data_IF_699022172231
#
_entry.id   IF_699022172231
#
_cell.length_a   1.000
_cell.length_b   1.000
_cell.length_c   1.000
_cell.angle_alpha   90.00
_cell.angle_beta   90.00
_cell.angle_gamma   90.00
#
_symmetry.space_group_name_H-M   'P 1'
#
loop_
_entity.id
_entity.type
_entity.pdbx_description
1 polymer ?
#
# COMPACT_ATOMS: atom_id res chain seq x y z
N UNK A 1 -49.40 34.42 51.22
CA UNK A 1 -49.29 36.09 51.32
C UNK A 1 -48.28 36.75 50.58
N UNK A 2 -49.40 37.59 49.96
CA UNK A 2 -49.34 39.41 49.88
C UNK A 2 -47.86 39.57 49.07
N UNK A 3 -48.58 40.12 47.93
CA UNK A 3 -49.52 41.24 47.15
C UNK A 3 -48.16 41.99 46.48
N UNK A 4 -48.50 42.40 45.04
CA UNK A 4 -49.19 43.77 44.58
C UNK A 4 -47.73 44.66 44.32
N UNK A 5 -48.38 45.33 43.34
CA UNK A 5 -48.71 45.71 42.44
C UNK A 5 -48.21 47.04 41.45
N UNK A 6 -48.61 46.76 39.75
CA UNK A 6 -49.18 48.13 39.44
C UNK A 6 -47.66 48.59 38.42
N UNK A 7 -47.57 49.02 37.12
CA UNK A 7 -48.48 49.89 36.25
C UNK A 7 -48.02 51.33 35.81
N UNK A 8 -47.95 51.02 34.85
CA UNK A 8 -48.44 52.14 33.66
C UNK A 8 -46.77 52.47 32.51
N UNK A 9 -47.70 52.42 31.57
CA UNK A 9 -47.91 53.01 29.94
C UNK A 9 -47.25 53.82 29.57
N UNK A 10 -47.15 53.53 27.99
CA UNK A 10 -47.61 55.11 27.20
C UNK A 10 -46.16 55.00 26.66
N UNK A 11 -46.25 54.94 24.81
CA UNK A 11 -45.08 55.52 24.30
C UNK A 11 -45.15 54.72 23.04
N UNK A 12 -46.29 55.16 22.58
CA UNK A 12 -46.54 55.32 20.38
C UNK A 12 -44.94 55.69 20.30
N UNK A 13 -43.81 55.42 19.23
CA UNK A 13 -43.64 55.37 18.32
C UNK A 13 -43.14 54.32 16.93
N UNK A 14 -43.88 54.01 16.04
CA UNK A 14 -43.75 53.69 14.54
C UNK A 14 -42.51 54.64 14.18
N UNK A 15 -41.54 53.97 13.63
CA UNK A 15 -41.35 54.39 11.81
C UNK A 15 -40.99 53.17 11.30
N UNK A 16 -41.85 52.93 10.18
CA UNK A 16 -41.57 52.01 9.08
C UNK A 16 -40.74 52.46 8.21
N UNK A 17 -39.94 50.99 7.83
CA UNK A 17 -38.84 51.37 6.59
C UNK A 17 -38.41 49.99 6.23
N UNK A 18 -37.95 49.89 5.33
CA UNK A 18 -37.80 49.11 3.93
C UNK A 18 -37.51 47.47 4.24
N UNK A 19 -38.36 47.06 3.80
CA UNK A 19 -37.78 45.26 3.13
C UNK A 19 -36.54 45.21 1.95
N UNK A 20 -35.91 45.40 2.19
CA UNK A 20 -34.38 45.35 1.04
C UNK A 20 -34.06 43.74 1.28
N UNK A 21 -33.97 43.14 0.21
CA UNK A 21 -33.05 42.74 -0.52
C UNK A 21 -32.05 41.21 0.16
N UNK A 22 -32.52 40.38 1.04
CA UNK A 22 -31.34 39.11 0.95
C UNK A 22 -31.67 38.17 0.15
N UNK A 23 -31.81 38.07 -1.13
CA UNK A 23 -31.85 37.15 -1.88
C UNK A 23 -30.59 37.41 -3.03
N UNK A 24 -29.68 36.29 -3.42
CA UNK A 24 -28.79 36.37 -4.12
C UNK A 24 -27.09 36.65 -3.92
N UNK A 25 -27.01 35.59 -2.57
CA UNK A 25 -25.24 34.65 -2.81
C UNK A 25 -25.30 33.67 -2.38
N UNK A 26 -25.88 32.69 -3.08
CA UNK A 26 -25.70 31.22 -3.10
C UNK A 26 -26.26 30.68 -4.10
N UNK A 27 -24.93 30.81 -5.47
CA UNK A 27 -24.78 30.59 -6.73
C UNK A 27 -23.26 30.81 -6.93
N UNK A 28 -22.05 30.69 -6.39
CA UNK A 28 -20.87 30.81 -6.80
C UNK A 28 -20.06 29.33 -5.95
N UNK A 29 -20.61 28.27 -5.97
CA UNK A 29 -20.14 26.98 -6.25
C UNK A 29 -18.75 26.92 -6.66
N UNK A 30 -17.89 27.18 -6.83
CA UNK A 30 -16.66 27.15 -8.18
C UNK A 30 -16.50 26.20 -8.33
N UNK A 31 -16.39 26.13 -9.85
CA UNK A 31 -16.25 24.43 -9.98
C UNK A 31 -14.28 24.47 -9.99
N UNK A 32 -14.23 24.68 -9.09
CA UNK A 32 -12.89 24.58 -8.26
C UNK A 32 -12.92 23.65 -7.34
N UNK A 33 -13.94 23.14 -6.46
CA UNK A 33 -14.03 22.01 -5.47
C UNK A 33 -14.06 21.15 -6.19
N UNK A 34 -14.79 20.72 -7.49
CA UNK A 34 -14.72 19.60 -8.32
C UNK A 34 -13.49 19.01 -8.96
N UNK A 35 -12.78 20.14 -9.03
CA UNK A 35 -11.38 19.96 -9.88
C UNK A 35 -10.44 19.54 -8.80
N UNK A 36 -10.69 20.11 -7.04
CA UNK A 36 -9.99 19.59 -6.38
C UNK A 36 -10.08 17.73 -5.57
N UNK A 37 -11.46 17.36 -5.53
CA UNK A 37 -11.30 16.03 -5.69
C UNK A 37 -10.76 14.93 -6.65
N UNK A 38 -10.13 16.08 -7.83
CA UNK A 38 -10.00 14.96 -9.16
C UNK A 38 -8.30 14.77 -9.17
N UNK A 39 -7.72 15.84 -8.41
CA UNK A 39 -6.41 15.82 -8.50
C UNK A 39 -5.60 14.23 -7.90
N UNK A 40 -4.75 14.12 -8.51
CA UNK A 40 -3.72 12.87 -7.99
C UNK A 40 -3.55 13.05 -6.30
N UNK A 41 -3.44 13.77 -5.84
CA UNK A 41 -3.36 13.58 -4.23
C UNK A 41 -4.05 13.93 -3.26
N UNK A 42 -5.75 14.12 -4.26
CA UNK A 42 -7.15 13.61 -3.72
C UNK A 42 -7.25 12.44 -3.68
N UNK A 43 -7.12 11.44 -4.50
CA UNK A 43 -7.27 9.94 -4.92
C UNK A 43 -6.04 9.11 -3.68
N UNK A 44 -5.13 9.57 -3.37
CA UNK A 44 -4.12 9.11 -2.68
C UNK A 44 -4.72 9.54 -1.43
N UNK A 45 -5.06 10.31 -0.61
CA UNK A 45 -5.28 11.10 0.15
C UNK A 45 -7.25 9.66 0.60
N UNK A 46 -7.55 9.70 -0.14
CA UNK A 46 -9.03 8.63 -0.54
C UNK A 46 -8.61 7.49 -0.45
N UNK A 47 -7.61 6.95 -0.98
CA UNK A 47 -7.03 5.38 -0.83
C UNK A 47 -6.49 5.55 0.75
N UNK A 48 -5.76 5.98 1.33
CA UNK A 48 -5.60 5.78 2.44
C UNK A 48 -6.30 5.73 3.40
N UNK A 49 -7.34 6.68 3.36
CA UNK A 49 -8.39 6.59 4.31
C UNK A 49 -9.60 5.55 3.99
N UNK A 50 -9.91 5.12 2.62
CA UNK A 50 -11.18 3.81 2.03
C UNK A 50 -10.63 3.05 1.79
N UNK A 51 -9.25 2.53 1.19
CA UNK A 51 -8.73 1.09 1.11
C UNK A 51 -9.01 -0.38 2.32
N UNK A 52 -9.50 -0.97 2.28
CA UNK A 52 -9.67 -2.15 2.90
C UNK A 52 -8.26 -2.71 3.62
N UNK A 53 -7.49 -2.78 2.42
CA UNK A 53 -6.25 -3.54 2.81
C UNK A 53 -5.47 -2.85 3.95
N UNK A 54 -5.29 -1.49 3.49
CA UNK A 54 -4.74 -0.17 4.57
C UNK A 54 -5.63 -0.39 5.84
N UNK A 55 -6.93 -0.57 5.94
CA UNK A 55 -7.57 -0.74 7.04
C UNK A 55 -7.32 -1.99 7.80
N UNK A 56 -6.81 -3.24 6.66
CA UNK A 56 -6.66 -4.61 7.45
C UNK A 56 -5.42 -4.45 8.02
N UNK A 57 -4.31 -3.90 7.38
CA UNK A 57 -3.33 -3.50 8.13
C UNK A 57 -3.18 -2.55 9.41
N UNK A 58 -3.68 -1.69 9.83
CA UNK A 58 -3.86 -1.07 10.55
C UNK A 58 -4.29 -2.06 11.59
N UNK A 59 -5.05 -2.83 11.33
CA UNK A 59 -5.92 -3.69 12.51
C UNK A 59 -5.31 -4.76 13.19
N UNK A 60 -4.11 -5.37 11.72
CA UNK A 60 -2.73 -6.24 12.59
C UNK A 60 -2.32 -5.56 13.47
N UNK A 61 -1.51 -4.54 13.47
CA UNK A 61 -1.00 -3.56 14.10
C UNK A 61 -1.73 -3.37 15.81
N UNK A 62 -3.40 -2.88 15.52
CA UNK A 62 -3.72 -3.16 17.00
C UNK A 62 -3.37 -4.63 16.94
N UNK A 63 -4.26 -5.43 16.65
CA UNK A 63 -3.99 -7.11 16.90
C UNK A 63 -2.63 -7.24 18.05
N UNK A 64 -1.19 -6.50 17.31
CA UNK A 64 -0.02 -7.10 17.52
C UNK A 64 0.12 -6.43 19.03
N UNK A 65 0.21 -4.99 18.97
CA UNK A 65 -0.21 -4.17 20.48
C UNK A 65 -0.86 -4.88 21.58
N UNK A 66 -2.39 -5.48 21.40
CA UNK A 66 -2.97 -5.99 22.08
C UNK A 66 -2.09 -7.03 22.58
N UNK A 67 -1.00 -8.09 22.10
CA UNK A 67 -0.72 -8.93 22.29
C UNK A 67 0.53 -8.60 23.63
N UNK A 68 0.98 -7.34 23.04
CA UNK A 68 1.72 -7.46 24.30
C UNK A 68 1.84 -7.72 25.78
N UNK A 69 0.48 -6.94 26.57
CA UNK A 69 0.14 -7.27 27.83
C UNK A 69 0.20 -8.37 27.91
N UNK A 70 -0.27 -9.55 27.17
CA UNK A 70 -0.84 -10.52 27.80
C UNK A 70 0.69 -11.48 27.86
N UNK A 71 1.68 -11.05 26.65
CA UNK A 71 2.74 -11.66 26.71
C UNK A 71 3.84 -11.75 27.96
N UNK A 72 3.58 -10.55 28.59
CA UNK A 72 4.24 -9.89 29.90
C UNK A 72 3.08 -10.33 31.14
N UNK A 73 2.08 -10.77 31.36
CA UNK A 73 1.43 -11.05 32.65
C UNK A 73 1.61 -12.90 33.17
N UNK A 74 1.48 -12.83 34.22
CA UNK A 74 1.40 -14.10 34.64
C UNK A 74 0.60 -15.00 34.21
N UNK A 75 0.31 -16.03 34.14
CA UNK A 75 -0.56 -16.98 34.25
C UNK A 75 -1.30 -16.78 34.81
N UNK A 76 -2.75 -17.17 34.85
CA UNK A 76 -4.04 -16.97 35.75
C UNK A 76 -4.05 -17.77 36.79
N UNK A 77 -4.19 -17.34 37.87
CA UNK A 77 -4.25 -18.48 39.29
C UNK A 77 -5.44 -19.33 39.16
N UNK A 78 -5.25 -20.95 39.19
CA UNK A 78 -6.02 -21.93 39.22
C UNK A 78 -6.64 -22.44 40.53
N UNK A 79 -8.13 -22.13 40.57
CA UNK A 79 -8.84 -22.88 41.83
C UNK A 79 -8.75 -24.35 41.34
N UNK A 80 -8.01 -25.25 42.74
CA UNK A 80 -8.36 -26.19 42.58
C UNK A 80 -9.68 -26.65 43.75
N UNK A 81 -10.34 -28.05 43.22
CA UNK A 81 -11.34 -28.71 44.21
C UNK A 81 -10.92 -30.01 44.30
N UNK A 82 -10.74 -30.91 45.28
CA UNK A 82 -11.06 -32.23 45.58
C UNK A 82 -11.03 -32.58 46.85
N UNK A 83 -11.24 -33.86 46.78
CA UNK A 83 -10.79 -34.83 47.60
C UNK A 83 -9.65 -35.88 47.74
N UNK A 84 -9.04 -35.36 49.08
CA UNK A 84 -7.52 -35.98 49.27
C UNK A 84 -7.85 -37.45 49.83
N UNK A 85 -6.87 -38.42 49.82
CA UNK A 85 -6.56 -39.87 50.81
C UNK A 85 -8.29 -40.21 50.73
N UNK A 86 -9.09 -40.48 49.65
CA UNK A 86 -10.03 -41.24 49.66
C UNK A 86 -9.96 -42.82 49.55
N UNK A 87 -10.20 -43.72 50.55
CA UNK A 87 -9.94 -44.71 50.40
C UNK A 87 -10.31 -45.78 49.32
N UNK A 88 -9.86 -46.53 48.49
CA UNK A 88 -10.72 -47.27 47.40
C UNK A 88 -11.49 -47.84 48.04
N UNK A 89 -10.99 -48.99 49.11
CA UNK A 89 -11.81 -50.15 49.31
C UNK A 89 -13.21 -49.97 49.82
N UNK A 90 -13.63 -48.12 50.42
CA UNK A 90 -14.55 -47.73 51.15
C UNK A 90 -15.64 -47.91 50.30
N UNK A 91 -15.59 -47.85 48.84
CA UNK A 91 -16.72 -47.62 48.25
C UNK A 91 -17.47 -49.15 47.84
N UNK A 92 -16.86 -50.56 48.64
CA UNK A 92 -17.69 -51.41 48.35
C UNK A 92 -18.31 -52.55 49.70
N UNK A 93 -18.00 -51.66 50.89
CA UNK A 93 -18.89 -52.35 51.84
C UNK A 93 -20.42 -52.12 51.45
N UNK A 94 -21.54 -52.89 51.59
CA UNK A 94 -22.38 -52.85 52.03
C UNK A 94 -23.43 -52.21 53.37
N UNK A 95 -23.87 -51.24 52.71
CA UNK A 95 -24.84 -50.48 53.71
C UNK A 95 -24.08 -48.77 53.76
N UNK A 96 -23.18 -48.66 53.15
CA UNK A 96 -23.42 -47.12 53.20
C UNK A 96 -23.95 -46.70 51.72
N UNK A 97 -25.21 -45.84 52.68
CA UNK A 97 -26.06 -45.21 51.96
C UNK A 97 -25.57 -44.08 51.05
N UNK A 98 -26.26 -43.34 49.86
CA UNK A 98 -25.92 -42.17 49.01
C UNK A 98 -25.59 -41.29 49.83
N UNK A 99 -24.96 -40.57 50.77
CA UNK A 99 -24.15 -39.25 51.68
C UNK A 99 -22.85 -38.87 51.11
N UNK A 100 -22.60 -37.89 50.70
CA UNK A 100 -21.37 -37.26 50.39
C UNK A 100 -20.10 -38.38 51.21
N UNK A 101 -19.45 -38.68 50.31
CA UNK A 101 -17.72 -39.71 51.06
C UNK A 101 -17.24 -39.14 52.44
N UNK A 102 -17.95 -39.15 53.08
CA UNK A 102 -17.00 -38.96 54.55
C UNK A 102 -16.66 -40.10 55.10
N UNK A 103 -15.70 -41.26 55.11
CA UNK A 103 -15.46 -42.39 55.31
C UNK A 103 -15.47 -42.46 57.00
N UNK A 104 -16.20 -42.55 58.30
CA UNK A 104 -16.12 -42.78 59.53
C UNK A 104 -14.92 -43.56 59.63
N UNK A 105 -13.82 -42.86 60.08
CA UNK A 105 -12.40 -43.72 60.33
C UNK A 105 -11.45 -43.19 59.88
N UNK A 106 -11.51 -42.91 58.66
CA UNK A 106 -10.37 -42.45 57.84
C UNK A 106 -9.38 -41.11 58.50
N UNK A 107 -8.30 -41.21 59.30
CA UNK A 107 -8.28 -39.56 60.05
C UNK A 107 -7.39 -38.50 58.59
N UNK A 108 -7.44 -39.16 57.27
CA UNK A 108 -6.70 -38.43 56.41
C UNK A 108 -7.44 -38.16 55.24
N UNK A 109 -8.57 -38.92 55.35
CA UNK A 109 -9.38 -38.35 54.08
C UNK A 109 -9.80 -36.58 54.38
N UNK A 110 -9.44 -35.89 52.86
CA UNK A 110 -9.96 -34.16 53.87
C UNK A 110 -10.94 -33.98 52.44
N UNK A 111 -11.35 -33.13 52.34
CA UNK A 111 -12.15 -32.16 51.68
C UNK A 111 -11.55 -31.03 51.04
N UNK A 112 -10.53 -30.88 50.07
CA UNK A 112 -9.96 -29.91 49.78
C UNK A 112 -10.23 -28.80 48.88
N UNK A 113 -9.73 -27.57 48.95
CA UNK A 113 -9.63 -26.34 48.36
C UNK A 113 -8.28 -25.56 48.07
N UNK A 114 -8.13 -25.03 47.30
CA UNK A 114 -6.90 -24.51 46.57
C UNK A 114 -6.36 -23.81 45.60
N UNK A 115 -5.83 -22.68 45.93
CA UNK A 115 -5.17 -22.33 44.87
C UNK A 115 -3.77 -22.30 44.41
N UNK A 116 -2.97 -22.58 43.19
CA UNK A 116 -2.21 -22.67 42.51
C UNK A 116 -1.84 -21.43 41.37
N UNK A 117 -0.28 -20.94 41.67
CA UNK A 117 -0.07 -20.01 40.45
C UNK A 117 1.54 -20.59 40.14
N UNK A 118 1.37 -20.23 38.90
CA UNK A 118 2.91 -20.16 38.03
C UNK A 118 3.42 -18.85 38.39
N UNK A 119 4.62 -19.23 38.78
CA UNK A 119 5.61 -18.09 39.09
C UNK A 119 6.66 -17.94 37.83
N UNK A 120 6.72 -17.51 36.83
CA UNK A 120 7.98 -17.46 35.40
C UNK A 120 9.44 -17.26 36.24
N UNK A 121 10.01 -17.72 36.34
CA UNK A 121 11.43 -17.63 36.29
C UNK A 121 11.87 -15.64 35.61
N UNK A 122 12.86 -15.45 36.49
CA UNK A 122 13.05 -13.82 36.76
C UNK A 122 13.38 -13.65 35.71
N UNK A 123 12.77 -12.66 34.51
CA UNK A 123 13.38 -12.09 33.29
C UNK A 123 12.56 -12.99 32.22
N UNK A 124 11.65 -14.06 32.05
CA UNK A 124 11.17 -14.58 30.97
C UNK A 124 10.00 -14.00 30.80
N UNK A 125 9.51 -13.25 31.39
CA UNK A 125 8.42 -12.15 31.35
C UNK A 125 8.50 -11.06 30.60
N UNK A 126 9.89 -10.65 30.71
CA UNK A 126 10.35 -9.24 29.97
C UNK A 126 10.94 -9.80 28.96
N UNK A 127 11.45 -11.31 28.60
CA UNK A 127 11.97 -10.95 27.24
C UNK A 127 10.85 -11.69 26.37
N UNK A 128 9.55 -11.97 27.00
CA UNK A 128 8.13 -12.37 25.94
C UNK A 128 7.86 -11.17 25.56
N UNK A 129 7.84 -9.98 26.86
CA UNK A 129 7.36 -8.42 26.72
C UNK A 129 8.01 -7.68 25.47
N UNK A 130 9.15 -7.98 25.55
CA UNK A 130 10.53 -7.40 24.34
C UNK A 130 10.23 -7.70 23.20
N UNK A 131 9.71 -9.52 23.07
CA UNK A 131 9.82 -9.97 21.52
C UNK A 131 8.46 -9.37 21.26
N UNK A 132 7.00 -9.49 21.77
CA UNK A 132 6.13 -8.83 21.23
C UNK A 132 6.10 -7.00 21.10
N UNK A 133 6.57 -6.70 21.71
CA UNK A 133 7.16 -5.16 21.21
C UNK A 133 7.53 -4.87 20.15
N UNK A 134 8.65 -6.13 19.89
CA UNK A 134 9.74 -5.98 18.58
C UNK A 134 8.45 -6.83 17.11
N UNK A 135 7.45 -7.41 17.60
CA UNK A 135 6.48 -7.79 16.93
C UNK A 135 5.67 -6.39 16.34
N UNK A 136 5.31 -5.91 17.36
CA UNK A 136 4.20 -4.26 16.95
C UNK A 136 5.01 -3.49 15.94
N UNK A 137 6.35 -3.43 15.86
CA UNK A 137 7.81 -2.59 15.42
C UNK A 137 7.43 -2.94 14.29
N UNK A 138 7.58 -4.61 14.17
CA UNK A 138 7.64 -5.02 12.49
C UNK A 138 6.15 -4.97 11.80
N UNK A 139 4.97 -5.27 12.75
CA UNK A 139 3.82 -4.72 12.10
C UNK A 139 3.28 -3.46 11.70
N UNK A 140 3.98 -2.37 12.51
CA UNK A 140 4.11 -0.90 11.43
C UNK A 140 4.97 -1.12 10.11
N UNK A 141 5.92 -1.59 10.24
CA UNK A 141 6.79 -1.42 9.05
C UNK A 141 5.71 -1.71 8.15
N UNK A 142 5.04 -3.13 8.10
CA UNK A 142 4.53 -3.54 6.87
C UNK A 142 3.31 -2.99 6.84
N UNK A 143 2.72 -2.19 8.06
CA UNK A 143 1.77 -1.68 7.35
C UNK A 143 1.80 -0.10 6.66
N UNK A 144 3.05 0.16 6.74
CA UNK A 144 3.59 1.62 6.31
C UNK A 144 4.05 0.33 4.89
N UNK A 145 4.69 -0.30 4.58
CA UNK A 145 5.13 -0.71 3.48
C UNK A 145 3.61 -1.17 2.49
N UNK A 146 2.95 -1.54 3.01
CA UNK A 146 1.10 -1.58 2.38
C UNK A 146 0.97 -0.19 1.81
N UNK A 147 1.19 0.78 3.03
CA UNK A 147 0.60 2.40 2.40
C UNK A 147 1.02 2.81 1.09
N UNK A 148 2.90 2.33 1.18
CA UNK A 148 3.63 2.92 -0.20
C UNK A 148 2.94 1.99 -1.15
N UNK A 149 2.79 0.80 -0.80
CA UNK A 149 2.32 -0.11 -2.26
C UNK A 149 1.09 0.55 -2.77
N UNK A 150 -0.02 0.64 -1.85
CA UNK A 150 -1.56 1.23 -2.67
C UNK A 150 -0.69 2.78 -2.68
N UNK A 151 -0.18 3.51 -2.43
CA UNK A 151 -0.01 4.81 -3.33
C UNK A 151 0.80 4.45 -4.59
N UNK A 152 1.98 3.56 -4.79
CA UNK A 152 2.23 3.41 -5.51
C UNK A 152 1.14 2.90 -7.21
N UNK A 153 -0.23 2.04 -6.46
CA UNK A 153 -0.48 1.31 -7.52
C UNK A 153 -1.88 2.35 -7.88
N UNK A 154 -2.21 3.26 -6.75
CA UNK A 154 -3.19 4.48 -7.03
C UNK A 154 -2.43 5.61 -8.41
N UNK A 155 -0.82 5.47 -8.24
CA UNK A 155 0.01 6.47 -8.59
C UNK A 155 0.18 5.91 -10.34
N UNK A 156 0.22 4.58 -10.25
CA UNK A 156 0.42 3.44 -11.60
C UNK A 156 -0.93 3.42 -12.58
N UNK A 157 -2.06 3.76 -11.86
CA UNK A 157 -3.18 3.45 -12.44
C UNK A 157 -3.44 4.95 -13.27
N UNK A 158 -3.08 5.80 -12.49
CA UNK A 158 -3.61 7.23 -13.12
C UNK A 158 -2.37 7.74 -13.60
N UNK A 159 -1.27 7.38 -13.84
CA UNK A 159 -0.47 7.54 -14.98
C UNK A 159 -0.76 6.93 -16.21
N UNK A 160 -1.36 5.89 -16.56
CA UNK A 160 -2.01 4.80 -17.11
C UNK A 160 -3.39 5.40 -17.87
N UNK A 161 -4.16 5.83 -16.80
CA UNK A 161 -4.67 6.69 -17.74
C UNK A 161 -4.69 7.61 -18.08
N UNK A 162 -3.89 9.02 -17.46
CA UNK A 162 -3.33 10.14 -18.23
C UNK A 162 -2.52 9.52 -19.46
N UNK A 163 -2.11 8.53 -19.87
CA UNK A 163 -1.58 7.94 -21.28
C UNK A 163 -3.00 8.01 -22.20
N UNK A 164 -3.91 6.98 -21.97
CA UNK A 164 -5.08 6.57 -22.75
C UNK A 164 -5.70 7.61 -23.11
N UNK A 165 -6.18 9.01 -22.62
CA UNK A 165 -6.93 9.64 -22.47
C UNK A 165 -5.94 10.67 -23.40
N UNK A 166 -4.91 10.82 -23.25
CA UNK A 166 -3.81 11.63 -24.47
C UNK A 166 -4.06 10.67 -25.78
N UNK A 167 -3.69 9.30 -25.37
CA UNK A 167 -3.40 8.52 -26.94
C UNK A 167 -5.07 8.62 -28.04
N UNK A 168 -6.43 8.62 -26.89
CA UNK A 168 -7.12 9.08 -27.39
C UNK A 168 -7.50 10.25 -27.80
N UNK A 169 -7.14 11.27 -27.69
CA UNK A 169 -7.10 12.69 -27.83
C UNK A 169 -6.25 12.76 -29.25
N UNK A 170 -5.25 11.90 -29.44
CA UNK A 170 -4.67 11.76 -30.60
C UNK A 170 -5.40 11.38 -32.16
N UNK A 171 -5.83 10.22 -31.36
CA UNK A 171 -6.79 9.33 -32.35
C UNK A 171 -7.54 9.93 -32.85
N UNK A 172 -8.35 11.44 -32.41
CA UNK A 172 -9.51 11.64 -31.95
C UNK A 172 -8.66 13.10 -33.07
N UNK A 173 -7.92 13.53 -33.30
CA UNK A 173 -7.47 14.32 -34.14
C UNK A 173 -7.25 13.83 -35.23
N UNK A 174 -5.97 12.95 -35.05
CA UNK A 174 -5.62 12.17 -36.51
C UNK A 174 -7.03 11.60 -37.28
N UNK A 175 -8.13 11.40 -36.97
CA UNK A 175 -9.55 11.27 -37.31
C UNK A 175 -10.03 12.06 -38.17
N UNK A 176 -9.62 13.35 -37.66
CA UNK A 176 -9.81 14.69 -37.94
C UNK A 176 -9.33 14.92 -39.40
N UNK A 177 -8.16 15.17 -39.03
CA UNK A 177 -7.32 15.35 -40.32
C UNK A 177 -7.84 13.91 -41.38
N UNK A 178 -7.88 12.59 -41.03
CA UNK A 178 -7.54 11.75 -41.84
C UNK A 178 -9.68 11.70 -42.95
N UNK A 179 -10.35 13.05 -42.33
CA UNK A 179 -11.49 13.05 -43.03
C UNK A 179 -11.18 14.23 -44.33
N UNK A 180 -10.44 14.90 -43.69
CA UNK A 180 -10.10 16.17 -44.74
C UNK A 180 -9.33 15.20 -45.80
N UNK A 181 -8.38 14.34 -45.69
CA UNK A 181 -7.66 13.56 -46.82
C UNK A 181 -8.95 12.89 -47.33
N UNK A 182 -9.46 12.14 -46.88
CA UNK A 182 -10.77 11.46 -47.43
C UNK A 182 -11.58 12.34 -48.58
N UNK A 183 -11.98 13.43 -48.13
CA UNK A 183 -12.34 14.38 -49.01
C UNK A 183 -11.87 14.72 -50.45
N UNK A 184 -10.63 15.04 -50.11
CA UNK A 184 -9.53 15.45 -51.02
C UNK A 184 -9.28 14.36 -51.89
N UNK A 185 -9.07 13.11 -51.60
CA UNK A 185 -9.13 12.43 -52.14
C UNK A 185 -10.30 11.69 -53.51
N UNK A 186 -11.99 11.48 -52.89
CA UNK A 186 -12.55 12.00 -53.42
C UNK A 186 -13.00 12.85 -54.53
N UNK A 187 -12.64 14.11 -54.37
CA UNK A 187 -12.43 14.89 -55.11
C UNK A 187 -11.46 14.76 -56.62
N UNK A 188 -10.49 14.18 -56.05
CA UNK A 188 -9.42 13.55 -56.91
C UNK A 188 -10.12 12.75 -58.04
N UNK A 189 -10.53 11.48 -57.63
CA UNK A 189 -11.19 10.51 -58.30
C UNK A 189 -12.30 11.22 -58.65
N UNK A 190 -13.30 12.00 -57.73
CA UNK A 190 -14.28 12.89 -59.00
C UNK A 190 -14.05 13.49 -59.94
N UNK A 191 -12.62 14.26 -60.02
CA UNK A 191 -11.61 15.21 -61.35
C UNK A 191 -11.02 14.24 -62.03
N UNK A 192 -11.12 12.48 -62.13
CA UNK A 192 -10.14 11.78 -62.88
C UNK A 192 -8.47 11.82 -62.98
N UNK A 193 -8.08 12.74 -61.63
CA UNK A 193 -6.88 12.59 -61.29
C UNK A 193 -6.11 11.85 -60.27
N UNK A 194 -6.95 11.10 -59.80
CA UNK A 194 -7.16 9.89 -58.48
C UNK A 194 -7.41 8.66 -58.89
N UNK A 195 -7.11 7.61 -58.21
CA UNK A 195 -7.42 6.64 -58.31
C UNK A 195 -8.59 6.00 -57.09
N UNK A 196 -9.51 5.37 -57.83
CA UNK A 196 -10.06 4.65 -56.56
C UNK A 196 -9.66 3.65 -55.50
N UNK A 197 -8.36 3.11 -55.58
CA UNK A 197 -8.03 2.40 -54.79
C UNK A 197 -7.58 3.23 -53.67
N UNK A 198 -7.24 4.59 -53.92
CA UNK A 198 -6.84 5.71 -52.64
C UNK A 198 -8.15 6.09 -52.15
N UNK A 199 -9.16 6.35 -52.26
CA UNK A 199 -10.73 6.40 -51.91
C UNK A 199 -10.59 5.28 -51.11
N UNK A 200 -10.32 4.09 -51.35
CA UNK A 200 -10.72 2.92 -50.80
C UNK A 200 -9.43 2.87 -49.72
N UNK A 201 -8.22 2.75 -49.62
CA UNK A 201 -6.65 2.86 -48.78
C UNK A 201 -7.37 3.95 -47.82
N UNK A 202 -7.53 5.15 -47.80
CA UNK A 202 -7.78 6.13 -46.65
C UNK A 202 -9.13 5.74 -45.92
N UNK A 203 -10.02 5.25 -46.60
CA UNK A 203 -11.52 4.93 -45.62
C UNK A 203 -11.23 3.43 -44.81
N UNK A 204 -10.02 2.57 -45.63
CA UNK A 204 -9.18 1.40 -44.09
C UNK A 204 -8.41 2.01 -42.92
N UNK A 205 -7.44 3.14 -43.29
CA UNK A 205 -6.93 3.90 -42.23
C UNK A 205 -7.75 4.43 -41.15
N UNK A 206 -9.27 5.11 -42.14
CA UNK A 206 -10.68 5.39 -40.94
C UNK A 206 -10.67 4.32 -40.36
N UNK A 207 -11.23 3.13 -40.69
CA UNK A 207 -11.68 2.50 -39.87
C UNK A 207 -10.17 1.66 -38.82
N UNK A 208 -9.26 1.43 -39.16
CA UNK A 208 -8.24 1.20 -38.18
C UNK A 208 -8.13 2.54 -37.35
N UNK A 209 -7.99 3.36 -37.15
CA UNK A 209 -7.77 4.59 -36.07
C UNK A 209 -9.66 4.47 -35.49
N UNK A 210 -10.63 4.07 -35.69
CA UNK A 210 -11.58 3.55 -35.50
C UNK A 210 -11.55 2.16 -34.31
N UNK A 211 -10.78 1.51 -34.97
CA UNK A 211 -10.09 0.40 -34.02
C UNK A 211 -9.87 0.34 -32.94
N UNK A 212 -8.65 1.42 -33.20
CA UNK A 212 -7.60 1.46 -32.20
C UNK A 212 -8.23 2.41 -30.96
N UNK A 213 -9.44 3.86 -31.77
CA UNK A 213 -10.05 4.13 -30.68
C UNK A 213 -10.97 3.55 -29.84
N UNK A 214 -11.73 2.39 -29.92
CA UNK A 214 -12.28 1.35 -29.47
C UNK A 214 -11.74 0.82 -28.32
N UNK A 215 -10.19 0.19 -28.94
CA UNK A 215 -9.08 -0.72 -27.97
C UNK A 215 -8.74 0.37 -26.62
N UNK A 216 -8.39 1.78 -27.30
CA UNK A 216 -8.00 2.24 -25.71
C UNK A 216 -9.51 2.92 -25.04
N UNK A 217 -10.83 2.94 -25.40
CA UNK A 217 -11.74 3.22 -24.76
C UNK A 217 -12.15 1.76 -23.64
N UNK A 218 -11.74 0.94 -24.26
CA UNK A 218 -12.03 -0.29 -23.04
C UNK A 218 -10.77 -0.78 -21.96
N UNK A 219 -9.94 -0.81 -22.42
CA UNK A 219 -8.40 0.09 -21.80
C UNK A 219 -9.00 0.92 -20.54
N UNK A 220 -9.11 2.05 -21.11
CA UNK A 220 -9.55 3.26 -19.87
C UNK A 220 -10.59 2.20 -18.98
N UNK A 221 -11.46 1.69 -19.56
CA UNK A 221 -12.69 0.90 -18.87
C UNK A 221 -11.75 0.63 -17.81
N UNK A 222 -11.25 -0.72 -18.04
CA UNK A 222 -10.48 -1.66 -17.54
C UNK A 222 -9.09 -0.81 -16.60
N UNK A 223 -8.63 0.46 -16.62
CA UNK A 223 -8.01 0.66 -15.99
C UNK A 223 -8.86 1.94 -14.96
N UNK A 224 -9.75 2.56 -15.32
CA UNK A 224 -10.55 3.13 -14.02
C UNK A 224 -10.79 1.91 -13.08
N UNK A 225 -11.48 0.96 -13.83
CA UNK A 225 -11.96 -0.24 -12.83
C UNK A 225 -11.01 -0.59 -11.90
N UNK A 226 -9.67 -0.75 -11.94
CA UNK A 226 -8.75 -1.05 -11.29
C UNK A 226 -8.53 0.33 -10.36
N UNK A 227 -8.16 1.27 -10.18
CA UNK A 227 -8.21 2.55 -9.74
C UNK A 227 -9.40 2.82 -8.85
N UNK A 228 -10.79 2.49 -8.91
CA UNK A 228 -11.87 2.77 -8.58
C UNK A 228 -11.61 1.07 -7.33
N UNK A 229 -11.10 0.17 -7.98
CA UNK A 229 -11.39 -0.74 -6.67
C UNK A 229 -10.06 -0.46 -5.60
N UNK A 230 -8.96 0.07 -6.05
CA UNK A 230 -8.07 0.66 -5.05
C UNK A 230 -8.55 2.01 -4.38
N UNK A 231 -9.52 2.67 -4.68
CA UNK A 231 -10.02 3.59 -3.93
C UNK A 231 -11.65 3.27 -2.97
N UNK A 232 -11.68 1.64 -3.39
CA UNK A 232 -13.09 1.52 -2.88
C UNK A 232 -14.02 2.06 -3.17
N UNK A 233 -14.32 2.05 -4.48
CA UNK A 233 -15.70 2.65 -5.23
C UNK A 233 -16.23 1.79 -5.89
N UNK A 234 -17.57 1.80 -6.23
CA UNK A 234 -17.83 1.16 -7.54
C UNK A 234 -16.89 1.27 -9.15
N UNK A 235 -16.78 0.05 -9.38
CA UNK A 235 -15.64 -0.21 -11.09
C UNK A 235 -16.75 0.66 -11.92
N UNK A 236 -17.75 1.31 -11.88
CA UNK A 236 -18.64 1.94 -12.58
C UNK A 236 -18.55 3.62 -12.20
N UNK A 237 -17.41 4.12 -11.51
CA UNK A 237 -17.78 4.91 -11.06
C UNK A 237 -17.08 5.83 -11.99
N UNK A 238 -17.43 6.95 -12.49
CA UNK A 238 -16.65 7.71 -13.95
C UNK A 238 -15.30 8.51 -13.33
N UNK A 239 -14.27 8.44 -13.82
CA UNK A 239 -13.08 9.12 -13.37
C UNK A 239 -12.89 10.25 -14.52
N UNK A 240 -12.73 11.58 -14.25
CA UNK A 240 -12.42 12.41 -14.84
C UNK A 240 -10.48 12.46 -15.82
N UNK A 241 -10.71 12.87 -16.85
CA UNK A 241 -9.23 12.73 -17.84
C UNK A 241 -8.36 13.25 -16.60
N UNK A 242 -7.19 12.46 -16.60
CA UNK A 242 -6.04 12.40 -15.84
C UNK A 242 -4.78 13.27 -16.69
N UNK A 243 -3.72 13.58 -16.19
CA UNK A 243 -2.64 14.77 -16.23
C UNK A 243 -1.75 14.26 -15.63
N UNK A 244 -0.92 14.32 -16.42
CA UNK A 244 0.80 14.01 -15.73
C UNK A 244 0.91 15.30 -14.92
N UNK A 245 1.30 15.32 -13.11
CA UNK A 245 1.69 16.32 -13.27
C UNK A 245 2.94 17.11 -13.87
N UNK A 246 2.74 18.60 -13.35
CA UNK A 246 3.73 19.58 -14.16
C UNK A 246 4.89 19.16 -13.75
N UNK A 247 5.51 19.12 -12.43
CA UNK A 247 6.31 18.60 -11.95
C UNK A 247 7.07 17.47 -12.25
N UNK A 248 6.43 16.58 -12.70
CA UNK A 248 6.65 15.29 -13.03
C UNK A 248 7.57 15.29 -14.42
N UNK A 249 6.78 15.46 -15.35
CA UNK A 249 7.19 15.69 -16.66
C UNK A 249 7.91 17.38 -17.19
N UNK A 250 8.01 18.33 -16.21
CA UNK A 250 9.30 19.10 -16.20
C UNK A 250 10.97 18.40 -15.94
N UNK A 251 10.63 17.49 -14.57
CA UNK A 251 11.85 16.10 -14.63
C UNK A 251 11.88 15.52 -15.58
N UNK A 252 11.18 15.29 -16.28
CA UNK A 252 11.24 14.12 -17.19
C UNK A 252 12.22 14.68 -18.62
N UNK A 253 11.49 15.68 -19.15
CA UNK A 253 11.89 16.47 -20.30
C UNK A 253 13.62 17.45 -19.95
N UNK A 254 13.93 17.68 -19.06
CA UNK A 254 15.15 18.85 -18.28
C UNK A 254 16.19 18.25 -19.00
N UNK A 255 16.27 17.38 -20.34
CA UNK A 255 17.80 16.54 -20.69
C UNK A 255 18.38 17.86 -22.15
N UNK A 256 19.71 18.34 -22.14
CA UNK A 256 20.35 18.74 -23.11
C UNK A 256 20.45 17.50 -24.47
N UNK A 257 19.38 17.97 -25.75
CA UNK A 257 19.97 16.51 -26.73
C UNK A 257 20.89 17.06 -27.32
N UNK A 258 21.94 17.90 -27.08
CA UNK A 258 23.03 17.57 -27.44
C UNK A 258 24.43 17.30 -26.71
N UNK A 259 23.34 16.79 -25.79
CA UNK A 259 24.32 15.66 -24.60
C UNK A 259 23.68 14.37 -24.61
N UNK A 260 22.62 13.86 -25.65
CA UNK A 260 22.46 12.64 -25.72
C UNK A 260 22.74 11.99 -26.92
N UNK A 261 23.50 12.84 -28.10
CA UNK A 261 24.58 12.40 -29.28
C UNK A 261 25.72 11.79 -28.18
N UNK A 262 26.08 12.26 -27.38
CA UNK A 262 27.57 12.19 -26.77
C UNK A 262 27.35 10.97 -25.55
N UNK A 263 26.14 10.82 -25.01
CA UNK A 263 25.94 9.55 -24.40
C UNK A 263 25.93 8.24 -25.02
N UNK A 264 25.45 8.47 -26.25
CA UNK A 264 25.56 7.13 -26.93
C UNK A 264 27.12 6.77 -27.63
N UNK A 265 28.22 7.92 -26.75
CA UNK A 265 29.73 7.81 -27.18
C UNK A 265 30.05 7.70 -26.19
N UNK A 266 29.85 8.12 -25.09
CA UNK A 266 30.88 7.92 -24.20
C UNK A 266 30.24 7.23 -22.65
N UNK A 267 30.46 5.93 -22.67
CA UNK A 267 30.02 5.48 -21.17
C UNK A 267 30.70 6.02 -20.27
N UNK A 268 29.79 6.80 -19.37
CA UNK A 268 30.23 7.24 -18.04
C UNK A 268 30.40 8.52 -17.98
N UNK A 269 29.88 9.26 -18.58
CA UNK A 269 29.22 10.61 -18.55
C UNK A 269 27.71 11.28 -17.67
N UNK A 270 27.89 10.72 -16.50
CA UNK A 270 26.68 11.50 -16.07
C UNK A 270 25.89 12.82 -16.60
N UNK A 271 24.38 12.89 -16.84
CA UNK A 271 23.74 14.11 -17.30
C UNK A 271 23.70 14.80 -16.37
N UNK A 272 24.64 16.24 -16.74
CA UNK A 272 24.70 17.35 -15.91
C UNK A 272 22.99 17.66 -14.89
N UNK A 273 22.17 17.21 -15.66
CA UNK A 273 20.61 18.08 -14.99
C UNK A 273 20.38 16.66 -14.33
N UNK A 274 20.33 15.76 -13.52
CA UNK A 274 19.75 14.60 -13.35
C UNK A 274 19.07 15.13 -11.51
N UNK A 275 17.63 15.29 -11.74
CA UNK A 275 16.98 16.16 -11.13
C UNK A 275 16.74 15.29 -9.72
N UNK A 276 17.27 14.21 -9.24
CA UNK A 276 17.22 12.95 -8.17
C UNK A 276 18.73 13.09 -7.68
N UNK A 277 18.75 12.43 -6.25
CA UNK A 277 19.61 12.37 -5.29
C UNK A 277 20.43 11.26 -6.77
N UNK A 278 21.95 11.29 -6.06
CA UNK A 278 22.69 10.31 -6.83
C UNK A 278 22.40 8.99 -6.71
N UNK A 279 22.86 7.81 -7.55
CA UNK A 279 22.22 6.23 -6.86
C UNK A 279 22.94 6.18 -5.73
N UNK A 280 24.24 6.15 -5.28
CA UNK A 280 24.73 5.89 -4.01
C UNK A 280 23.27 6.46 -2.72
N UNK A 281 23.12 7.26 -3.09
CA UNK A 281 22.38 8.08 -2.03
C UNK A 281 21.46 8.23 -1.85
N UNK A 282 20.30 7.38 -2.87
CA UNK A 282 19.18 6.82 -3.35
C UNK A 282 19.09 5.26 -2.49
N UNK A 283 20.37 4.67 -2.74
CA UNK A 283 20.66 3.28 -2.47
C UNK A 283 20.87 2.89 -0.42
N UNK A 284 21.38 4.54 -0.20
CA UNK A 284 21.60 4.83 1.13
C UNK A 284 19.93 5.15 2.08
N UNK A 285 19.36 5.55 1.32
CA UNK A 285 18.15 5.83 1.83
C UNK A 285 17.03 5.07 2.14
N UNK A 286 17.31 4.20 0.50
CA UNK A 286 16.42 2.83 0.38
C UNK A 286 16.96 1.78 1.70
N UNK A 287 17.99 1.68 1.95
CA UNK A 287 18.82 0.69 3.22
C UNK A 287 17.99 1.31 4.55
N UNK A 288 17.95 2.77 4.52
CA UNK A 288 17.47 3.53 6.27
C UNK A 288 15.59 3.66 6.28
N UNK A 289 15.03 3.63 5.02
CA UNK A 289 13.61 4.16 4.62
C UNK A 289 13.04 2.58 4.44
N UNK A 290 13.32 2.08 3.64
CA UNK A 290 12.69 0.96 3.50
C UNK A 290 12.11 0.52 4.40
N UNK A 291 10.67 0.36 4.48
CA UNK A 291 9.27 -0.30 5.56
C UNK A 291 9.95 -1.90 5.44
N UNK A 292 9.95 -2.69 4.29
CA UNK A 292 10.33 -3.97 4.34
C UNK A 292 11.80 -4.22 4.81
N UNK A 293 12.81 -4.04 4.90
CA UNK A 293 13.97 -3.83 5.35
C UNK A 293 13.65 -3.93 7.26
N UNK A 294 12.47 -2.49 7.33
CA UNK A 294 12.60 -2.17 8.86
C UNK A 294 11.60 -3.10 9.14
N UNK A 295 10.66 -3.68 8.40
CA UNK A 295 10.42 -4.67 9.24
C UNK A 295 10.90 -5.92 9.52
N UNK A 296 11.91 -6.56 8.32
CA UNK A 296 12.89 -7.94 8.59
C UNK A 296 13.71 -7.32 10.00
N UNK A 297 14.50 -6.11 10.37
CA UNK A 297 15.35 -5.48 11.31
C UNK A 297 14.12 -5.83 12.46
N UNK A 298 13.23 -5.42 12.83
CA UNK A 298 12.02 -5.72 13.64
C UNK A 298 11.95 -6.99 14.25
N UNK A 299 12.21 -7.92 12.89
CA UNK A 299 10.91 -9.35 13.32
C UNK A 299 13.00 -10.38 13.78
N UNK A 300 13.88 -9.57 13.31
CA UNK A 300 15.38 -10.56 13.98
C UNK A 300 15.25 -9.66 15.40
N UNK A 301 15.37 -8.44 15.33
CA UNK A 301 15.14 -7.84 17.07
C UNK A 301 14.12 -9.13 17.62
N UNK A 302 12.78 -9.24 17.66
CA UNK A 302 12.32 -10.14 18.35
C UNK A 302 12.30 -11.47 18.66
N UNK A 303 12.99 -12.03 17.59
CA UNK A 303 13.74 -13.20 17.31
C UNK A 303 14.78 -13.30 17.88
N UNK A 304 15.85 -12.01 18.58
CA UNK A 304 16.97 -12.19 19.26
C UNK A 304 16.14 -12.28 20.67
N UNK A 305 15.03 -11.85 20.97
CA UNK A 305 14.76 -11.74 22.54
C UNK A 305 14.00 -13.34 22.76
N UNK A 306 13.63 -13.99 21.30
CA UNK A 306 13.45 -15.06 21.55
C UNK A 306 14.70 -16.24 21.85
N UNK A 307 15.74 -15.76 21.22
CA UNK A 307 17.13 -16.84 21.38
C UNK A 307 17.51 -16.78 22.90
N UNK A 308 17.30 -15.54 23.67
CA UNK A 308 16.88 -15.10 25.22
C UNK A 308 16.29 -15.77 25.72
N UNK A 309 15.14 -16.29 25.62
CA UNK A 309 13.90 -16.93 26.29
C UNK A 309 14.19 -18.47 26.14
N UNK A 310 14.53 -18.99 24.90
CA UNK A 310 15.47 -20.37 24.88
C UNK A 310 16.60 -20.34 25.97
N UNK A 311 17.59 -19.49 26.01
CA UNK A 311 19.09 -19.80 26.86
C UNK A 311 17.97 -20.04 28.26
N UNK A 312 17.01 -19.15 28.61
CA UNK A 312 16.23 -19.17 29.48
C UNK A 312 15.15 -20.31 29.97
N UNK A 313 15.37 -21.42 29.09
CA UNK A 313 14.28 -22.50 28.76
C UNK A 313 15.28 -23.58 29.43
N UNK A 314 15.93 -23.57 30.08
CA UNK A 314 16.96 -24.36 31.54
C UNK A 314 16.41 -23.68 32.57
N UNK A 315 16.25 -23.11 33.13
CA UNK A 315 15.82 -22.18 34.09
C UNK A 315 14.12 -22.46 34.60
N UNK A 316 13.78 -23.63 35.66
CA UNK A 316 12.19 -23.71 35.58
C UNK A 316 11.36 -22.66 36.30
N UNK A 317 10.59 -22.40 35.89
CA UNK A 317 9.14 -22.01 36.45
C UNK A 317 8.88 -22.06 37.89
N UNK A 318 8.46 -21.81 38.96
CA UNK A 318 8.02 -22.14 39.82
C UNK A 318 6.51 -22.29 40.20
N UNK A 319 5.94 -23.25 40.62
CA UNK A 319 4.51 -23.10 40.92
C UNK A 319 4.45 -23.21 42.47
N UNK A 320 3.66 -21.94 42.79
CA UNK A 320 3.04 -22.56 44.17
C UNK A 320 1.44 -22.43 44.48
N UNK A 321 1.51 -23.65 45.04
CA UNK A 321 0.08 -24.00 45.53
C UNK A 321 -0.01 -23.35 47.42
N UNK A 322 -1.59 -23.46 47.25
CA UNK A 322 -1.98 -22.96 49.04
C UNK A 322 -3.39 -23.80 49.31
N UNK A 323 -3.34 -24.69 49.92
CA UNK A 323 -4.76 -25.65 49.59
C UNK A 323 -4.88 -25.71 51.49
N UNK A 324 -6.62 -25.56 51.45
CA UNK A 324 -7.29 -26.41 52.68
C UNK A 324 -7.76 -26.82 52.66
N UNK A 325 -7.74 -27.91 54.11
CA UNK A 325 -8.17 -29.08 53.49
C UNK A 325 -9.18 -29.33 54.98
N UNK A 326 -10.27 -29.59 54.78
CA UNK A 326 -11.36 -30.15 55.66
C UNK A 326 -11.07 -31.04 56.31
N UNK A 327 -11.20 -31.54 57.21
CA UNK A 327 -11.31 -33.16 58.10
C UNK A 327 -12.27 -33.37 58.63
N UNK A 328 -12.64 -34.74 58.75
CA UNK A 328 -13.76 -34.75 59.48
C UNK A 328 -13.32 -35.30 61.09
N UNK A 329 -13.97 -34.42 61.83
CA UNK A 329 -13.65 -35.04 63.32
C UNK A 329 -12.46 -34.13 63.92
N UNK A 330 -11.48 -34.06 62.74
CA UNK A 330 -10.00 -33.51 63.63
C UNK A 330 -10.13 -32.08 62.71
N UNK A 331 -8.45 -31.34 63.50
CA UNK A 331 -8.51 -30.11 62.96
C UNK A 331 -8.08 -30.12 61.42
N UNK A 332 -8.64 -28.68 61.17
CA UNK A 332 -8.23 -28.54 59.61
C UNK A 332 -6.61 -28.01 59.22
N UNK A 333 -6.65 -28.21 58.28
CA UNK A 333 -4.74 -28.52 57.72
C UNK A 333 -4.87 -27.71 56.65
N UNK A 334 -3.92 -27.07 56.13
CA UNK A 334 -3.53 -26.13 55.12
C UNK A 334 -2.05 -26.26 55.09
N UNK A 335 -1.85 -26.46 53.59
CA UNK A 335 -0.69 -27.00 52.82
C UNK A 335 -0.55 -26.35 52.31
N UNK A 336 1.09 -25.44 52.18
CA UNK A 336 1.88 -24.72 50.73
C UNK A 336 2.99 -25.55 50.72
N UNK A 337 2.93 -25.66 49.22
CA UNK A 337 3.55 -26.40 48.43
C UNK A 337 4.41 -25.64 47.04
N UNK A 338 6.09 -25.71 47.30
CA UNK A 338 6.44 -25.30 45.79
C UNK A 338 6.86 -26.53 45.14
N UNK A 339 6.83 -26.15 43.97
CA UNK A 339 7.10 -27.31 43.28
C UNK A 339 7.99 -26.78 42.06
N UNK A 340 8.86 -26.98 41.45
CA UNK A 340 9.99 -27.04 40.38
C UNK A 340 10.12 -28.00 39.59
N UNK A 341 9.70 -27.81 38.26
CA UNK A 341 10.01 -29.09 37.20
C UNK A 341 11.77 -29.52 36.79
N UNK A 342 12.14 -30.49 37.29
CA UNK A 342 13.44 -30.65 36.89
C UNK A 342 13.86 -30.61 35.62
N UNK A 343 14.78 -30.22 34.95
CA UNK A 343 15.37 -30.34 33.37
C UNK A 343 16.33 -31.18 32.94
N UNK A 344 15.87 -32.87 33.50
CA UNK A 344 16.55 -33.49 33.55
C UNK A 344 17.16 -34.25 32.05
N UNK A 345 16.42 -33.67 30.55
CA UNK A 345 16.56 -34.17 29.32
C UNK A 345 16.96 -33.09 29.13
N UNK A 346 17.09 -32.13 29.64
CA UNK A 346 18.07 -30.86 29.02
C UNK A 346 18.59 -30.86 27.74
N UNK A 347 19.75 -31.56 27.13
CA UNK A 347 20.37 -31.82 26.12
C UNK A 347 19.05 -32.30 24.85
N UNK A 348 18.21 -33.14 25.10
CA UNK A 348 17.60 -33.05 24.41
C UNK A 348 16.38 -32.55 23.84
N UNK A 349 16.00 -31.54 24.86
CA UNK A 349 14.62 -30.57 24.54
C UNK A 349 15.33 -28.97 24.64
N UNK A 350 16.09 -28.36 25.57
CA UNK A 350 16.07 -27.26 25.66
C UNK A 350 17.28 -26.38 24.90
N UNK A 351 18.02 -27.55 24.78
CA UNK A 351 19.28 -27.10 24.18
C UNK A 351 18.96 -27.40 22.77
N UNK A 352 18.31 -27.98 22.47
CA UNK A 352 17.69 -28.58 20.96
C UNK A 352 16.85 -26.67 20.41
N UNK A 353 16.09 -26.47 21.51
CA UNK A 353 14.87 -25.44 21.22
C UNK A 353 16.12 -24.14 21.19
N UNK A 354 16.99 -23.98 22.02
CA UNK A 354 18.19 -22.78 21.92
C UNK A 354 18.69 -23.00 20.32
N UNK A 355 19.12 -24.23 19.96
CA UNK A 355 19.82 -24.04 18.99
C UNK A 355 19.07 -24.08 17.68
N UNK A 356 17.38 -24.29 17.82
CA UNK A 356 16.44 -23.97 16.58
C UNK A 356 15.95 -22.55 16.66
N UNK A 357 16.28 -21.89 17.60
CA UNK A 357 15.87 -20.19 17.81
C UNK A 357 17.02 -19.51 17.60
N UNK A 358 18.55 -20.45 17.47
CA UNK A 358 20.05 -19.69 16.78
C UNK A 358 19.95 -19.88 15.82
N UNK A 359 19.45 -20.94 14.82
CA UNK A 359 19.17 -21.49 13.39
C UNK A 359 18.39 -20.31 12.90
N UNK A 360 17.17 -20.37 12.99
CA UNK A 360 15.98 -19.41 12.87
C UNK A 360 16.49 -17.64 12.60
N UNK A 361 17.22 -17.31 13.83
CA UNK A 361 17.66 -15.90 13.93
C UNK A 361 19.16 -16.00 13.13
N UNK A 362 19.78 -16.75 12.63
CA UNK A 362 21.25 -16.61 11.48
C UNK A 362 20.11 -16.76 10.64
N UNK A 363 18.88 -17.64 9.89
CA UNK A 363 18.36 -17.50 8.66
C UNK A 363 17.89 -16.33 8.13
N UNK A 364 17.16 -15.64 9.24
CA UNK A 364 16.52 -14.06 9.50
C UNK A 364 17.35 -12.84 8.32
N UNK A 365 18.77 -13.37 9.93
CA UNK A 365 20.02 -12.32 9.15
C UNK A 365 20.10 -12.48 7.87
N UNK A 366 19.94 -13.64 7.27
CA UNK A 366 20.77 -14.21 5.92
C UNK A 366 19.40 -13.21 5.03
N UNK A 367 18.39 -13.44 5.28
CA UNK A 367 17.07 -13.58 4.51
C UNK A 367 17.03 -11.65 4.29
N UNK A 368 17.02 -10.84 5.37
CA UNK A 368 17.72 -9.61 5.62
C UNK A 368 18.67 -8.77 4.52
N UNK A 369 19.81 -9.89 4.75
CA UNK A 369 20.67 -9.80 3.44
C UNK A 369 20.46 -9.83 1.96
N UNK A 370 19.78 -10.85 2.02
CA UNK A 370 19.28 -11.35 0.54
C UNK A 370 18.08 -9.84 0.06
N UNK A 371 17.39 -9.72 1.14
CA UNK A 371 16.29 -8.32 0.59
C UNK A 371 16.66 -7.11 0.33
N UNK A 372 17.83 -6.76 1.09
CA UNK A 372 19.08 -5.68 0.90
C UNK A 372 19.23 -5.47 -0.48
N UNK A 373 20.00 -6.68 -0.60
CA UNK A 373 20.69 -6.80 -2.41
C UNK A 373 19.72 -6.90 -3.18
N UNK A 374 18.51 -7.22 -2.93
CA UNK A 374 16.97 -7.08 -3.73
C UNK A 374 16.97 -5.66 -3.83
N UNK A 375 16.46 -5.30 -3.01
CA UNK A 375 16.45 -3.54 -2.57
C UNK A 375 17.23 -2.86 -3.39
N UNK A 376 18.46 -2.96 -3.53
CA UNK A 376 19.76 -2.24 -4.28
C UNK A 376 19.48 -2.64 -5.82
N UNK A 377 19.70 -3.32 -5.97
CA UNK A 377 19.29 -3.73 -7.18
C UNK A 377 18.13 -3.66 -8.25
N UNK A 378 16.83 -3.10 -7.46
CA UNK A 378 16.12 -2.69 -7.71
C UNK A 378 15.93 -1.22 -7.72
N UNK A 379 16.27 -0.72 -6.83
CA UNK A 379 17.08 0.96 -7.13
C UNK A 379 17.94 1.37 -8.40
N UNK A 380 18.96 0.19 -8.49
CA UNK A 380 19.48 0.03 -9.74
C UNK A 380 18.81 0.44 -11.13
N UNK A 381 17.99 -0.36 -11.01
CA UNK A 381 16.90 -0.65 -12.23
C UNK A 381 16.07 0.59 -12.48
N UNK A 382 15.35 0.66 -11.38
CA UNK A 382 14.70 1.87 -11.45
C UNK A 382 15.38 3.21 -11.92
N UNK A 383 16.30 3.60 -11.56
CA UNK A 383 17.57 4.85 -11.78
C UNK A 383 17.75 4.46 -13.26
N UNK A 384 18.23 3.65 -13.63
CA UNK A 384 18.77 3.18 -14.88
C UNK A 384 16.97 3.43 -16.32
N UNK A 385 16.20 3.21 -15.99
CA UNK A 385 14.98 2.75 -16.28
C UNK A 385 14.25 4.55 -16.44
N UNK A 386 14.86 5.22 -15.35
CA UNK A 386 14.50 7.11 -15.45
C UNK A 386 15.38 7.48 -16.59
N UNK A 387 16.75 7.09 -16.14
CA UNK A 387 18.14 7.78 -17.08
C UNK A 387 17.21 7.30 -19.03
N UNK A 388 17.21 6.29 -18.83
CA UNK A 388 16.53 6.03 -20.49
C UNK A 388 15.73 6.86 -20.49
N UNK A 389 14.40 6.70 -20.34
CA UNK A 389 13.27 7.48 -20.05
C UNK A 389 13.00 8.86 -20.33
N UNK A 390 14.21 9.80 -19.46
CA UNK A 390 14.21 10.89 -19.91
C UNK A 390 14.94 11.25 -21.03
N UNK A 391 15.63 10.64 -21.75
CA UNK A 391 17.12 10.54 -22.56
C UNK A 391 15.85 10.46 -24.02
N UNK A 392 14.75 9.42 -23.69
CA UNK A 392 13.92 9.09 -24.74
C UNK A 392 12.89 10.30 -24.69
N UNK A 393 12.60 10.86 -24.08
CA UNK A 393 11.73 12.06 -24.40
C UNK A 393 12.34 13.09 -24.48
N UNK A 394 13.92 13.31 -24.53
CA UNK A 394 14.49 14.73 -24.94
C UNK A 394 14.04 14.18 -26.54
N UNK A 395 14.94 13.19 -26.90
CA UNK A 395 14.54 12.75 -28.59
C UNK A 395 13.52 13.10 -29.07
N UNK A 396 12.42 12.39 -28.59
CA UNK A 396 10.99 12.80 -28.61
C UNK A 396 10.48 14.39 -29.46
N UNK A 397 10.81 14.87 -28.01
CA UNK A 397 10.62 15.98 -27.60
C UNK A 397 11.58 17.38 -28.67
N UNK A 398 12.62 17.26 -29.07
CA UNK A 398 13.60 18.01 -29.29
C UNK A 398 13.89 17.21 -31.20
N UNK A 399 13.37 16.69 -31.22
CA UNK A 399 14.17 15.79 -32.56
C UNK A 399 12.58 15.74 -33.45
N UNK A 400 12.01 14.01 -33.15
CA UNK A 400 11.11 13.31 -33.69
C UNK A 400 10.13 14.08 -33.70
N UNK A 401 9.54 14.58 -33.13
CA UNK A 401 8.23 15.67 -33.15
C UNK A 401 7.94 16.50 -34.03
N UNK A 402 9.29 17.00 -33.74
CA UNK A 402 9.39 18.66 -34.73
C UNK A 402 9.30 18.25 -36.06
N UNK A 403 10.18 17.48 -36.42
CA UNK A 403 10.50 16.98 -38.28
C UNK A 403 9.53 16.54 -38.30
N UNK A 404 8.87 15.12 -37.87
CA UNK A 404 7.93 14.27 -37.76
C UNK A 404 5.86 15.10 -37.95
N UNK A 405 6.39 16.03 -37.91
CA UNK A 405 5.10 16.84 -37.67
C UNK A 405 5.22 18.07 -39.18
N UNK A 406 6.58 18.23 -39.18
CA UNK A 406 6.64 19.29 -40.50
C UNK A 406 7.12 18.05 -41.84
N UNK A 407 7.35 16.83 -41.75
CA UNK A 407 7.13 16.16 -42.83
C UNK A 407 5.32 15.99 -43.23
N UNK A 408 4.98 15.61 -42.46
CA UNK A 408 3.25 15.40 -42.51
C UNK A 408 2.72 16.43 -42.99
N UNK A 409 3.02 17.36 -42.45
CA UNK A 409 2.61 18.82 -42.72
C UNK A 409 2.99 18.90 -44.54
N UNK A 410 4.13 18.86 -44.52
CA UNK A 410 4.63 19.15 -46.30
C UNK A 410 4.07 18.25 -47.14
N UNK A 411 3.85 16.97 -46.78
CA UNK A 411 3.16 15.33 -47.12
C UNK A 411 2.09 15.82 -48.01
N UNK A 412 1.06 16.92 -46.69
CA UNK A 412 -0.62 17.15 -46.79
C UNK A 412 -0.67 17.90 -47.85
N UNK A 413 0.31 19.13 -47.65
CA UNK A 413 0.33 19.88 -48.82
C UNK A 413 1.06 19.88 -49.99
N UNK A 414 1.53 18.95 -50.15
CA UNK A 414 2.02 18.11 -51.83
C UNK A 414 1.23 17.78 -52.15
N UNK A 415 0.57 16.92 -51.46
CA UNK A 415 -1.07 15.86 -52.35
C UNK A 415 -1.76 16.93 -52.39
N UNK A 416 -2.48 17.73 -51.89
CA UNK A 416 -3.56 19.05 -52.37
C UNK A 416 -2.83 19.72 -53.56
N UNK A 417 -2.00 19.70 -53.81
CA UNK A 417 -0.95 20.37 -55.31
C UNK A 417 -0.71 19.16 -55.85
N UNK A 418 -1.21 18.01 -55.68
CA UNK A 418 -0.79 17.21 -56.94
C UNK A 418 0.57 16.74 -57.05
N UNK A 419 1.40 17.08 -56.38
CA UNK A 419 2.92 16.44 -56.37
C UNK A 419 3.22 15.57 -55.83
N UNK A 420 2.82 14.74 -55.13
CA UNK A 420 2.95 13.49 -54.26
C UNK A 420 2.35 12.97 -53.74
N UNK A 421 1.55 11.40 -53.41
CA UNK A 421 0.86 10.48 -53.80
C UNK A 421 0.07 9.99 -52.46
N UNK A 422 -0.45 9.36 -52.02
CA UNK A 422 -1.53 9.27 -51.32
C UNK A 422 -1.05 8.49 -49.88
N UNK A 423 -0.15 7.10 -50.73
CA UNK A 423 0.65 6.38 -49.66
C UNK A 423 1.63 7.33 -49.05
N UNK A 424 2.65 8.32 -49.35
CA UNK A 424 3.27 8.71 -48.67
C UNK A 424 2.73 10.22 -47.42
N UNK A 425 1.21 10.43 -47.76
CA UNK A 425 0.61 11.32 -46.83
C UNK A 425 0.25 10.41 -45.70
N UNK A 426 -0.02 9.35 -46.05
CA UNK A 426 -0.28 7.89 -45.24
C UNK A 426 0.33 7.82 -43.93
N UNK A 427 1.44 7.44 -44.89
CA UNK A 427 3.07 6.87 -43.71
C UNK A 427 3.36 7.99 -43.04
N UNK A 428 3.24 9.18 -43.48
CA UNK A 428 4.43 10.02 -42.68
C UNK A 428 2.95 10.63 -41.52
N UNK A 429 1.81 10.72 -42.14
CA UNK A 429 0.63 10.53 -40.51
C UNK A 429 0.35 9.64 -39.61
N UNK A 430 1.05 8.18 -40.40
CA UNK A 430 0.78 7.28 -38.83
C UNK A 430 2.71 7.19 -38.40
N UNK A 431 3.55 7.60 -39.16
CA UNK A 431 4.55 7.85 -38.65
C UNK A 431 4.58 9.01 -37.26
N UNK A 432 4.10 10.03 -37.58
CA UNK A 432 3.65 10.87 -36.57
C UNK A 432 2.52 10.41 -35.32
N UNK A 433 2.15 9.77 -35.89
CA UNK A 433 0.67 9.56 -34.77
C UNK A 433 1.44 8.27 -33.78
N UNK A 434 2.21 7.65 -34.29
CA UNK A 434 3.21 6.68 -33.74
C UNK A 434 4.13 7.26 -32.82
N UNK A 435 4.90 8.14 -33.15
CA UNK A 435 5.54 8.90 -32.34
C UNK A 435 5.03 10.18 -31.06
N UNK A 436 3.79 10.15 -31.68
CA UNK A 436 3.26 10.95 -30.78
C UNK A 436 2.63 10.48 -29.72
N UNK A 437 1.99 9.06 -29.96
CA UNK A 437 1.13 8.33 -28.81
C UNK A 437 2.66 7.66 -27.88
N UNK A 438 3.84 7.26 -28.68
CA UNK A 438 5.23 6.83 -27.70
C UNK A 438 5.22 7.90 -27.10
N UNK A 439 5.73 9.14 -27.20
CA UNK A 439 5.95 10.19 -26.08
C UNK A 439 4.71 10.05 -24.89
N UNK A 440 3.93 10.19 -25.14
CA UNK A 440 2.76 10.30 -23.87
C UNK A 440 2.47 8.88 -22.99
N UNK A 441 3.03 7.59 -23.93
CA UNK A 441 3.90 6.31 -23.38
C UNK A 441 5.11 6.06 -22.21
N UNK A 442 5.89 7.02 -23.12
CA UNK A 442 7.25 7.08 -22.58
C UNK A 442 7.25 8.07 -21.26
N UNK A 443 6.67 9.43 -21.19
CA UNK A 443 6.39 9.90 -20.32
C UNK A 443 4.96 9.32 -19.26
N UNK A 444 4.14 8.25 -19.23
CA UNK A 444 3.50 7.83 -18.65
C UNK A 444 4.57 6.99 -17.65
N UNK A 445 5.04 6.07 -18.49
CA UNK A 445 6.27 5.04 -17.93
C UNK A 445 7.32 5.73 -17.15
N UNK A 446 7.77 6.49 -17.88
CA UNK A 446 8.99 7.64 -16.87
C UNK A 446 7.94 7.72 -15.08
N UNK A 447 6.79 8.32 -15.07
CA UNK A 447 6.21 8.53 -13.98
C UNK A 447 5.74 7.26 -13.21
N UNK A 448 5.70 6.31 -13.78
CA UNK A 448 5.75 4.75 -13.18
C UNK A 448 6.76 4.47 -12.55
N UNK A 449 7.65 4.40 -13.22
CA UNK A 449 8.92 4.33 -12.73
C UNK A 449 9.49 4.67 -11.77
N UNK A 450 9.12 5.98 -11.57
CA UNK A 450 9.37 7.16 -10.53
C UNK A 450 8.58 6.84 -9.46
N UNK A 451 7.08 6.30 -9.32
CA UNK A 451 6.26 5.92 -8.43
C UNK A 451 6.99 4.72 -8.08
N UNK A 452 6.98 3.97 -8.61
CA UNK A 452 7.79 2.61 -8.34
C UNK A 452 9.15 2.51 -7.19
N UNK A 453 9.90 3.79 -7.75
CA UNK A 453 11.01 4.16 -7.18
C UNK A 453 11.21 4.93 -5.51
N UNK A 454 9.77 5.70 -5.84
CA UNK A 454 9.36 6.12 -4.30
C UNK A 454 9.16 4.91 -3.40
N UNK A 455 8.28 4.38 -3.68
CA UNK A 455 7.96 3.14 -2.93
C UNK A 455 9.00 1.98 -2.47
N UNK A 456 10.18 2.00 -3.59
CA UNK A 456 11.06 0.87 -2.82
C UNK A 456 12.47 1.79 -2.16
N UNK A 457 12.76 2.69 -2.44
CA UNK A 457 13.10 4.25 -1.04
C UNK A 457 12.66 4.27 0.26
N UNK A 458 11.09 4.30 -0.05
CA UNK A 458 10.20 4.17 1.18
C UNK A 458 10.24 5.95 1.69
N UNK A 459 10.35 6.74 0.74
CA UNK A 459 10.24 7.88 0.84
C UNK A 459 10.17 8.99 -0.89
N UNK A 460 9.34 9.86 -0.64
CA UNK A 460 8.99 11.00 -1.83
C UNK A 460 10.67 11.76 -2.43
N UNK A 461 11.01 11.53 -3.52
CA UNK A 461 12.12 11.75 -4.19
C UNK A 461 11.93 13.01 -5.05
N UNK A 462 10.93 13.23 -5.70
CA UNK A 462 10.33 14.59 -6.31
C UNK A 462 9.72 15.58 -5.21
N UNK A 463 10.42 16.56 -5.10
CA UNK A 463 9.87 17.70 -4.07
C UNK A 463 8.58 18.34 -4.32
#
# INVERSE_FOLDING_TARGET
>A
MLRFNRTRSAGLYRPVLPALSFVAIALLASPACAQASNSLEALLARADSANPSLQAARDRVRAASARVRPAAAWADPMLMAGIENLPLGAMNEPGMGSAAPSVPGEPMTMKMIGVSQTVPYPGKLGLRRQAAEREVDAARASADASRLAVARDVRVSFFELAYIDRALAIVERNRAVLADVIQVTEAHYASGTGGQQDVLKARVEAARLGETASALLEERRATSAELNATLNKDDTTSLPSAIVPERIAQAAIAVDPNRVRFAAQTLGARAVDWPFPPLAELQDLAARENPTLRESEANIAAQAARVELARKGSRPDFDVSLRYGQRNQRPDMITAEVSIPLPIHKRAVQDQELEAARAEFSAMESDRRAKSNSVRAQVSRLVSDLERGRTQLAIYTKAILPQGGAAATAALASYQAGKTDLLTVLDDQNTLFTYETEYYRSLSDFAKNLAELEQVVGSEILP
#
